data_IF_460942680589
#
_entry.id   IF_460942680589
#
_cell.length_a   1.000
_cell.length_b   1.000
_cell.length_c   1.000
_cell.angle_alpha   90.00
_cell.angle_beta   90.00
_cell.angle_gamma   90.00
#
_symmetry.space_group_name_H-M   'P 1'
#
loop_
_entity.id
_entity.type
_entity.pdbx_description
1 polymer ?
#
# COMPACT_ATOMS: atom_id res chain seq x y z
N UNK A 1 7.22 -1.49 -15.99
CA UNK A 1 7.06 -2.97 -15.48
C UNK A 1 5.58 -3.65 -16.10
N UNK A 2 5.78 -4.83 -16.28
CA UNK A 2 4.71 -5.96 -16.63
C UNK A 2 3.96 -6.17 -15.51
N UNK A 3 2.57 -6.23 -16.14
CA UNK A 3 1.62 -7.18 -14.59
C UNK A 3 2.02 -8.15 -13.58
N UNK A 4 2.90 -8.75 -14.27
CA UNK A 4 3.51 -9.98 -13.39
C UNK A 4 5.23 -9.26 -12.23
N UNK A 5 5.47 -8.34 -12.86
CA UNK A 5 6.61 -7.70 -12.38
C UNK A 5 5.82 -6.79 -10.83
N UNK A 6 4.63 -6.30 -11.01
CA UNK A 6 4.01 -5.57 -10.56
C UNK A 6 3.26 -6.08 -9.28
N UNK A 7 2.96 -7.30 -9.16
CA UNK A 7 2.00 -8.39 -8.27
C UNK A 7 3.08 -9.11 -7.92
N UNK A 8 4.32 -9.63 -8.09
CA UNK A 8 5.86 -9.86 -7.90
C UNK A 8 5.90 -9.41 -6.49
N UNK A 9 6.17 -7.70 -6.98
CA UNK A 9 6.63 -6.62 -6.07
C UNK A 9 5.62 -6.30 -4.93
N UNK A 10 4.66 -6.48 -5.18
CA UNK A 10 3.30 -6.22 -4.40
C UNK A 10 3.27 -7.56 -3.45
N UNK A 11 3.92 -9.04 -3.59
CA UNK A 11 3.76 -10.11 -2.61
C UNK A 11 4.86 -10.06 -2.14
N UNK A 12 6.38 -9.36 -2.23
CA UNK A 12 7.28 -9.39 -1.56
C UNK A 12 7.31 -8.29 -0.35
N UNK A 13 6.76 -7.01 -0.23
CA UNK A 13 5.84 -6.14 0.36
C UNK A 13 5.09 -6.84 1.68
N UNK A 14 4.26 -7.39 0.86
CA UNK A 14 2.80 -8.17 1.32
C UNK A 14 3.60 -9.19 2.65
N UNK A 15 4.40 -10.07 1.98
CA UNK A 15 5.46 -11.24 2.94
C UNK A 15 6.14 -10.90 3.52
N UNK A 16 6.80 -9.70 3.53
CA UNK A 16 7.79 -8.69 4.44
C UNK A 16 6.74 -8.49 5.79
N UNK A 17 5.48 -7.55 5.62
CA UNK A 17 4.35 -7.28 6.90
C UNK A 17 3.95 -8.81 7.34
N UNK A 18 3.81 -9.81 7.07
CA UNK A 18 3.45 -11.29 7.07
C UNK A 18 4.57 -11.96 8.25
N UNK A 19 5.55 -11.90 7.60
CA UNK A 19 7.10 -12.15 8.40
C UNK A 19 7.39 -11.35 9.36
N UNK A 20 6.86 -9.77 9.66
CA UNK A 20 7.38 -9.06 10.69
C UNK A 20 6.40 -9.07 12.20
N UNK A 21 5.05 -10.19 11.62
CA UNK A 21 3.77 -10.50 12.78
C UNK A 21 2.66 -9.08 12.59
N UNK A 22 2.62 -8.82 11.51
CA UNK A 22 1.83 -8.07 10.94
C UNK A 22 0.32 -8.54 10.69
N UNK A 23 -0.63 -8.34 10.31
CA UNK A 23 -1.85 -8.91 10.66
C UNK A 23 -2.66 -7.49 9.39
N UNK A 24 -2.81 -8.58 8.28
CA UNK A 24 -3.37 -7.69 6.71
C UNK A 24 -5.02 -7.62 7.11
N UNK A 25 -4.96 -6.28 7.35
CA UNK A 25 -6.93 -6.18 6.94
C UNK A 25 -7.08 -5.61 5.98
N UNK A 26 -7.32 -5.22 5.22
CA UNK A 26 -7.24 -4.98 3.79
C UNK A 26 -5.99 -4.37 2.55
N UNK A 27 -6.65 -4.69 1.04
CA UNK A 27 -5.55 -4.78 0.01
C UNK A 27 -6.59 -4.20 -0.81
N UNK A 28 -5.96 -2.69 -1.36
CA UNK A 28 -6.58 -2.46 -2.61
C UNK A 28 -5.72 -2.07 -3.63
N UNK A 29 -6.05 -2.91 -4.96
CA UNK A 29 -4.90 -2.05 -5.77
C UNK A 29 -5.97 -1.30 -6.77
N UNK A 30 -5.47 0.04 -6.74
CA UNK A 30 -6.15 0.97 -7.71
C UNK A 30 -5.62 1.21 -9.05
N UNK A 31 -4.45 0.53 -9.20
CA UNK A 31 -4.25 -0.04 -10.72
C UNK A 31 -3.12 1.29 -11.15
N UNK A 32 -3.47 1.66 -12.86
CA UNK A 32 -2.33 2.62 -13.11
C UNK A 32 -3.45 3.80 -13.19
N UNK A 33 -2.75 4.70 -12.54
CA UNK A 33 -3.79 6.54 -11.94
C UNK A 33 -2.21 7.20 -12.66
N UNK A 34 -3.03 9.00 -13.25
CA UNK A 34 -2.32 9.52 -13.58
C UNK A 34 -1.54 10.53 -12.31
N UNK A 35 -0.28 10.84 -12.18
CA UNK A 35 0.05 11.55 -11.60
C UNK A 35 0.28 12.99 -11.65
N UNK A 36 -0.36 13.69 -10.40
CA UNK A 36 -0.78 15.35 -10.54
C UNK A 36 0.58 16.04 -11.03
N UNK A 37 1.68 15.75 -10.50
CA UNK A 37 3.09 16.29 -11.16
C UNK A 37 4.06 14.63 -11.56
N UNK A 38 4.94 15.29 -12.72
CA UNK A 38 6.28 13.97 -12.87
C UNK A 38 6.88 13.48 -11.64
N UNK A 39 6.96 12.19 -11.53
CA UNK A 39 8.00 12.02 -10.29
C UNK A 39 9.31 11.07 -11.03
N UNK A 40 10.23 11.39 -10.82
CA UNK A 40 11.47 10.69 -12.17
C UNK A 40 10.97 10.98 -13.39
N UNK A 41 10.76 12.08 -14.01
CA UNK A 41 10.27 12.00 -15.09
C UNK A 41 8.97 11.10 -15.43
N UNK A 42 8.32 10.15 -14.90
CA UNK A 42 6.87 9.36 -14.93
C UNK A 42 5.68 10.50 -14.85
N UNK A 43 4.76 10.10 -15.99
CA UNK A 43 3.61 10.79 -15.39
C UNK A 43 2.49 9.85 -14.82
N UNK A 44 2.61 8.72 -14.82
CA UNK A 44 1.37 7.56 -14.15
C UNK A 44 2.34 6.58 -13.13
N UNK A 45 1.84 6.20 -12.71
CA UNK A 45 2.04 5.04 -11.34
C UNK A 45 0.71 3.73 -11.04
N UNK A 46 1.20 3.10 -10.41
CA UNK A 46 0.71 1.91 -10.22
C UNK A 46 0.39 2.37 -8.92
N UNK A 47 -0.99 2.60 -8.09
CA UNK A 47 -1.23 2.58 -6.71
C UNK A 47 -1.86 1.33 -6.12
N UNK A 48 -0.98 1.48 -5.02
CA UNK A 48 -1.24 0.01 -3.92
C UNK A 48 -1.97 0.87 -2.49
N UNK A 49 -2.57 0.19 -1.88
CA UNK A 49 -2.86 0.28 -0.88
C UNK A 49 -3.45 -0.97 0.41
N UNK A 50 -2.79 -0.71 1.19
CA UNK A 50 -2.79 -1.95 2.33
C UNK A 50 -3.17 -1.10 3.82
N UNK A 51 -3.67 -1.64 3.74
CA UNK A 51 -4.58 -1.57 5.55
C UNK A 51 -3.70 -2.81 5.99
N UNK A 52 -3.18 -2.47 7.16
CA UNK A 52 -2.34 -3.58 8.13
C UNK A 52 -2.54 -3.08 9.55
N UNK A 53 -2.19 -4.17 10.44
CA UNK A 53 -1.82 -3.81 12.33
C UNK A 53 -0.53 -4.63 12.36
N UNK A 54 0.40 -4.08 12.73
CA UNK A 54 1.64 -4.25 12.91
C UNK A 54 2.32 -3.73 14.06
N UNK A 55 3.41 -4.14 14.89
CA UNK A 55 4.49 -3.92 15.87
C UNK A 55 4.82 -2.15 15.26
N UNK A 56 5.12 -1.44 16.05
CA UNK A 56 5.65 -0.34 15.35
C UNK A 56 7.23 -0.70 15.00
N UNK A 57 7.84 -1.18 15.82
CA UNK A 57 8.99 -1.63 15.34
C UNK A 57 9.03 -2.24 13.75
N UNK A 58 8.21 -2.63 13.51
CA UNK A 58 8.31 -3.57 11.87
C UNK A 58 8.63 -2.21 10.83
N UNK A 59 8.04 -1.49 11.46
CA UNK A 59 7.34 -0.14 10.60
C UNK A 59 8.97 0.76 10.06
N UNK A 60 9.94 0.53 10.77
CA UNK A 60 10.98 1.07 10.08
C UNK A 60 12.03 0.78 8.97
N UNK A 61 12.27 -0.82 9.66
CA UNK A 61 13.04 -1.95 8.60
C UNK A 61 11.98 -1.75 7.41
N UNK A 62 10.44 -1.67 7.27
CA UNK A 62 9.69 -1.43 5.96
C UNK A 62 9.68 -0.78 5.34
N UNK A 63 10.01 0.62 5.66
CA UNK A 63 10.49 1.83 5.14
C UNK A 63 11.98 2.01 4.64
N UNK A 64 12.37 1.44 4.86
CA UNK A 64 13.96 1.21 4.49
C UNK A 64 14.14 0.31 3.24
N UNK A 65 13.39 -1.13 3.23
CA UNK A 65 13.04 -1.60 2.28
C UNK A 65 12.57 -1.20 1.24
N UNK A 66 11.79 -0.37 1.11
CA UNK A 66 10.86 0.64 0.39
C UNK A 66 11.97 1.54 -0.35
N UNK A 67 12.79 2.05 0.69
CA UNK A 67 13.93 3.32 -0.34
C UNK A 67 15.01 2.63 -1.29
N UNK A 68 15.11 1.19 -0.65
CA UNK A 68 16.12 0.55 -1.10
C UNK A 68 15.51 -0.48 -2.85
N UNK A 69 14.36 -0.26 -2.52
CA UNK A 69 13.63 -1.40 -3.94
C UNK A 69 13.03 -0.07 -4.84
N UNK A 70 14.17 -0.08 -6.03
CA UNK A 70 14.11 1.46 -7.37
C UNK A 70 12.33 1.06 -7.63
N UNK A 71 12.13 -0.02 -7.72
CA UNK A 71 10.88 -0.31 -8.29
C UNK A 71 9.77 0.74 -7.89
N UNK A 72 9.99 1.11 -6.61
CA UNK A 72 9.03 1.72 -5.70
C UNK A 72 9.35 3.39 -6.61
N UNK A 73 8.61 4.52 -6.45
CA UNK A 73 8.99 5.87 -7.05
C UNK A 73 8.85 6.60 -5.46
N UNK A 74 7.34 6.11 -4.76
CA UNK A 74 7.02 7.16 -3.93
C UNK A 74 6.04 5.91 -2.67
N UNK A 75 6.31 6.22 -1.44
CA UNK A 75 5.84 5.61 -0.28
C UNK A 75 4.97 6.71 0.53
N UNK A 76 3.55 6.27 1.21
CA UNK A 76 3.01 6.70 2.09
C UNK A 76 3.11 6.19 3.76
N UNK A 77 3.56 5.55 4.74
CA UNK A 77 3.57 5.11 5.88
C UNK A 77 2.38 5.91 6.54
N UNK A 78 1.22 6.02 7.64
CA UNK A 78 0.84 6.99 8.05
C UNK A 78 -0.01 5.81 9.16
N UNK A 79 -0.12 6.21 10.33
CA UNK A 79 -0.71 5.78 11.90
C UNK A 79 -2.08 5.83 11.48
N UNK A 80 -3.24 5.13 11.76
CA UNK A 80 -4.63 5.83 11.56
C UNK A 80 -4.80 5.84 13.51
N UNK A 81 -5.42 6.61 13.42
CA UNK A 81 -6.48 7.04 15.02
C UNK A 81 -7.60 6.16 15.03
N UNK A 82 -8.40 6.56 16.35
CA UNK A 82 -9.54 5.72 16.56
C UNK A 82 -10.59 5.91 15.34
N UNK A 83 -10.51 7.33 14.86
CA UNK A 83 -11.55 7.64 14.29
C UNK A 83 -10.92 7.52 12.42
N UNK A 84 -10.25 8.01 12.19
CA UNK A 84 -9.97 7.00 10.85
C UNK A 84 -9.84 5.62 10.24
N UNK A 85 -9.97 4.75 11.40
CA UNK A 85 -10.36 3.25 11.37
C UNK A 85 -11.93 2.87 11.08
N UNK A 86 -12.48 4.43 12.23
CA UNK A 86 -13.92 3.84 11.56
C UNK A 86 -14.46 4.23 10.42
N UNK A 87 -13.73 5.46 10.21
CA UNK A 87 -13.87 6.35 8.79
C UNK A 87 -13.40 4.88 7.45
N UNK A 88 -12.35 4.63 7.79
CA UNK A 88 -11.71 3.38 6.84
C UNK A 88 -12.56 2.04 6.80
N UNK A 89 -13.59 1.98 7.83
CA UNK A 89 -14.72 0.79 7.85
C UNK A 89 -15.97 1.12 6.70
N UNK A 90 -16.32 2.27 7.19
CA UNK A 90 -17.20 2.58 6.50
C UNK A 90 -16.91 2.80 5.23
N UNK A 91 -15.68 3.69 4.33
CA UNK A 91 -15.41 3.50 3.19
C UNK A 91 -15.13 2.37 2.51
N UNK A 92 -14.68 1.02 3.55
CA UNK A 92 -14.85 -0.24 2.53
C UNK A 92 -16.04 -1.02 2.78
N UNK A 93 -17.14 -0.77 3.37
CA UNK A 93 -18.60 -0.91 3.23
C UNK A 93 -19.33 -0.42 2.17
N UNK A 94 -18.77 0.68 1.91
CA UNK A 94 -19.43 1.62 0.77
C UNK A 94 -18.88 1.05 -0.58
N UNK A 95 -17.46 0.77 -0.31
CA UNK A 95 -16.80 0.59 -1.76
C UNK A 95 -16.91 -1.08 -2.21
N UNK A 96 -17.62 -1.66 -1.24
CA UNK A 96 -18.25 -3.13 -1.93
C UNK A 96 -19.61 -2.90 -2.02
N UNK A 97 -20.63 -2.29 -1.36
CA UNK A 97 -21.56 -2.36 -1.87
C UNK A 97 -22.16 -1.70 -2.94
N UNK A 98 -20.84 -0.71 -3.71
CA UNK A 98 -21.20 -0.03 -4.71
C UNK A 98 -20.72 -0.91 -6.53
N UNK A 99 -19.98 -1.56 -5.70
CA UNK A 99 -19.48 -3.03 -6.85
C UNK A 99 -20.34 -4.32 -6.45
N UNK A 100 -21.43 -4.25 -6.37
CA UNK A 100 -22.41 -5.38 -6.03
C UNK A 100 -23.65 -4.69 -6.94
#
# INVERSE_FOLDING_TARGET
MSETQIEETVKKFEDFLIKNGAKMVSKEDWGLKKLAYPIQHKKSGFYHLFEFQAPGEAISPYELEFRRDERIMRFLTVKLDKHAIAWAEKRRTRNKTAKA
#
